data_IF_891102759449
#
_entry.id   IF_891102759449
#
_cell.length_a   1.000
_cell.length_b   1.000
_cell.length_c   1.000
_cell.angle_alpha   90.00
_cell.angle_beta   90.00
_cell.angle_gamma   90.00
#
_symmetry.space_group_name_H-M   'P 1'
#
loop_
_entity.id
_entity.type
_entity.pdbx_description
1 polymer ?
#
# COMPACT_ATOMS: atom_id res chain seq x y z
N UNK A 1 -19.92 0.34 10.13
CA UNK A 1 -19.17 0.15 10.84
C UNK A 1 -18.01 1.70 11.82
N UNK A 2 -17.61 1.42 11.91
CA UNK A 2 -16.60 2.24 13.05
C UNK A 2 -15.23 1.54 12.25
N UNK A 3 -14.29 2.13 11.67
CA UNK A 3 -13.10 1.54 11.08
C UNK A 3 -11.69 2.32 11.40
N UNK A 4 -10.71 1.72 11.89
CA UNK A 4 -9.72 2.01 12.33
C UNK A 4 -8.92 2.24 11.14
N UNK A 5 -8.01 3.11 10.69
CA UNK A 5 -7.04 3.69 9.69
C UNK A 5 -5.89 3.65 10.01
N UNK A 6 -4.46 3.14 9.42
CA UNK A 6 -3.62 3.47 9.94
C UNK A 6 -3.02 4.00 8.57
N UNK A 7 -1.87 5.29 8.12
CA UNK A 7 -1.70 5.69 7.08
C UNK A 7 -2.80 6.47 6.46
N UNK A 8 -3.74 6.91 7.51
CA UNK A 8 -4.99 7.47 6.97
C UNK A 8 -4.57 8.78 6.71
N UNK A 9 -3.78 9.38 6.54
CA UNK A 9 -3.24 10.78 5.96
C UNK A 9 -2.26 10.78 4.58
N UNK A 10 -2.18 9.32 4.10
CA UNK A 10 -0.97 8.84 3.11
C UNK A 10 -1.90 9.40 2.10
N UNK A 11 -1.23 8.88 0.50
CA UNK A 11 -1.79 9.27 -0.71
C UNK A 11 -2.79 8.53 -1.24
N UNK A 12 -2.84 7.11 -0.57
CA UNK A 12 -3.81 6.10 -0.84
C UNK A 12 -4.76 6.23 0.39
N UNK A 13 -4.30 6.20 1.69
CA UNK A 13 -5.28 6.29 2.55
C UNK A 13 -6.46 7.29 3.05
N UNK A 14 -5.84 8.51 2.70
CA UNK A 14 -6.73 9.90 2.42
C UNK A 14 -8.27 9.52 1.24
N UNK A 15 -7.76 8.77 0.14
CA UNK A 15 -9.10 8.49 -0.68
C UNK A 15 -9.56 7.18 -0.04
N UNK A 16 -8.88 6.72 0.67
CA UNK A 16 -9.75 5.10 1.38
C UNK A 16 -10.32 5.43 2.83
N UNK A 17 -9.86 7.08 3.27
CA UNK A 17 -10.75 7.75 4.64
C UNK A 17 -12.63 8.03 3.89
N UNK A 18 -11.96 9.08 2.68
CA UNK A 18 -12.69 9.72 1.79
C UNK A 18 -13.94 8.54 1.17
N UNK A 19 -13.64 7.56 1.02
CA UNK A 19 -14.61 6.10 0.23
C UNK A 19 -15.68 5.80 1.34
N UNK A 20 -14.50 5.50 2.63
CA UNK A 20 -15.33 4.94 4.29
C UNK A 20 -16.54 6.07 4.02
N UNK A 21 -15.98 7.15 4.49
CA UNK A 21 -16.59 8.05 4.73
C UNK A 21 -18.18 9.02 3.90
N UNK A 22 -17.80 8.55 2.56
CA UNK A 22 -19.04 8.13 1.85
C UNK A 22 -19.80 6.91 1.80
N UNK A 23 -19.20 6.18 2.07
CA UNK A 23 -20.33 4.94 2.16
C UNK A 23 -21.02 4.98 3.71
N UNK A 24 -20.94 5.98 4.40
CA UNK A 24 -21.45 5.98 5.73
C UNK A 24 -20.76 4.91 7.16
N UNK A 25 -19.93 5.08 7.01
CA UNK A 25 -18.93 4.27 7.75
C UNK A 25 -18.42 5.46 8.65
N UNK A 26 -18.35 5.23 9.59
CA UNK A 26 -16.97 5.93 11.07
C UNK A 26 -15.83 5.92 10.44
N UNK A 27 -14.68 6.61 10.44
CA UNK A 27 -13.63 6.68 10.50
C UNK A 27 -12.84 7.01 11.60
N UNK A 28 -11.59 6.05 12.18
CA UNK A 28 -10.77 6.43 13.44
C UNK A 28 -9.38 7.00 12.92
N UNK A 29 -9.02 7.36 12.54
CA UNK A 29 -7.66 7.48 11.55
C UNK A 29 -6.70 7.94 12.26
N UNK A 30 -5.63 7.21 12.62
CA UNK A 30 -3.93 6.93 12.99
C UNK A 30 -3.16 8.09 12.52
N UNK A 31 -2.90 9.35 13.23
CA UNK A 31 -2.17 10.61 13.27
C UNK A 31 -0.95 10.57 14.30
N UNK A 32 0.14 11.09 13.72
CA UNK A 32 1.66 10.77 14.15
C UNK A 32 1.57 12.54 14.70
N UNK A 33 1.51 13.62 13.10
CA UNK A 33 1.58 14.87 13.69
C UNK A 33 -0.14 15.75 13.73
N UNK A 34 0.36 16.73 14.11
CA UNK A 34 -0.57 17.59 14.40
C UNK A 34 -1.14 17.80 12.87
N UNK A 35 -0.37 18.14 11.79
CA UNK A 35 -1.45 18.94 10.10
C UNK A 35 -1.70 17.72 9.85
N UNK A 36 -1.41 16.20 10.34
CA UNK A 36 -2.12 15.00 10.31
C UNK A 36 -3.83 15.05 10.57
N UNK A 37 -3.33 14.91 12.14
CA UNK A 37 -4.66 15.20 12.77
C UNK A 37 -5.69 15.93 12.23
N UNK A 38 -5.59 17.12 11.81
CA UNK A 38 -6.22 18.32 11.65
C UNK A 38 -7.22 17.99 10.27
N UNK A 39 -6.04 17.42 9.10
CA UNK A 39 -6.58 16.93 7.94
C UNK A 39 -7.39 15.89 8.35
N UNK A 40 -7.20 15.23 9.47
CA UNK A 40 -8.51 13.91 9.19
C UNK A 40 -9.55 14.36 9.81
N UNK A 41 -9.93 15.45 10.73
CA UNK A 41 -10.92 16.24 11.36
C UNK A 41 -11.16 17.46 10.14
N UNK A 42 -10.78 17.65 9.39
CA UNK A 42 -11.33 18.65 8.03
C UNK A 42 -12.03 17.51 6.64
N UNK A 43 -11.23 16.36 6.93
CA UNK A 43 -12.38 15.26 6.41
C UNK A 43 -13.47 14.30 7.00
N UNK A 44 -13.63 15.07 7.88
CA UNK A 44 -15.18 14.31 8.84
C UNK A 44 -14.78 13.34 9.83
N UNK A 45 -13.35 12.46 9.92
CA UNK A 45 -12.72 11.46 10.89
C UNK A 45 -12.50 12.04 11.94
N UNK A 46 -12.53 11.15 12.99
CA UNK A 46 -12.17 11.07 13.94
C UNK A 46 -11.01 10.67 14.37
N UNK A 47 -9.68 11.23 15.15
CA UNK A 47 -8.31 10.71 15.20
C UNK A 47 -7.83 10.19 16.50
N UNK A 48 -6.94 8.77 16.40
CA UNK A 48 -6.14 8.74 17.27
C UNK A 48 -5.01 9.24 17.12
N UNK A 49 -4.33 9.26 18.43
CA UNK A 49 -2.79 9.98 17.73
C UNK A 49 -2.04 8.59 18.56
N UNK A 50 -1.04 8.82 18.07
CA UNK A 50 -0.11 7.60 17.81
C UNK A 50 0.65 7.28 16.34
N UNK A 51 1.98 6.22 16.08
CA UNK A 51 2.73 6.06 15.28
C UNK A 51 2.81 4.46 15.23
N UNK A 52 3.83 3.96 14.15
CA UNK A 52 3.71 2.18 14.15
C UNK A 52 4.64 1.80 15.36
N UNK A 53 5.20 3.01 15.95
CA UNK A 53 5.78 2.89 17.18
C UNK A 53 5.50 3.07 18.29
N UNK A 54 4.46 2.84 18.50
CA UNK A 54 3.41 3.05 19.49
C UNK A 54 2.89 2.37 19.65
N UNK A 55 2.70 0.72 19.68
CA UNK A 55 1.64 -0.56 19.63
C UNK A 55 0.55 -0.36 20.72
N UNK A 56 0.77 0.57 21.89
CA UNK A 56 -0.71 0.62 22.42
C UNK A 56 -1.51 1.61 22.06
N UNK A 57 -1.03 2.20 21.03
CA UNK A 57 -2.15 3.20 20.04
C UNK A 57 -2.75 2.35 19.06
N UNK A 58 -1.78 1.42 18.49
CA UNK A 58 -2.08 0.73 17.51
C UNK A 58 -3.77 -0.15 18.35
N UNK A 59 -3.25 -1.25 19.40
CA UNK A 59 -4.45 -1.61 19.70
C UNK A 59 -5.33 -1.50 20.59
N UNK A 60 -5.45 0.15 21.21
CA UNK A 60 -6.73 0.85 21.84
C UNK A 60 -7.25 1.43 20.12
N UNK A 61 -6.55 1.75 19.16
CA UNK A 61 -7.34 1.79 18.05
C UNK A 61 -7.98 0.58 17.27
N UNK A 62 -7.66 -0.65 17.33
CA UNK A 62 -8.27 -1.61 16.97
C UNK A 62 -9.67 -1.78 17.88
N UNK A 63 -8.91 -1.86 19.22
CA UNK A 63 -10.06 -2.42 20.28
C UNK A 63 -11.49 -1.47 19.85
N UNK A 64 -11.21 -0.33 19.99
CA UNK A 64 -12.05 1.11 19.60
C UNK A 64 -12.98 0.97 18.80
N UNK A 65 -12.90 0.05 17.50
CA UNK A 65 -13.23 -0.43 16.23
C UNK A 65 -13.57 -1.56 15.85
N UNK A 66 -14.76 -1.06 15.08
CA UNK A 66 -15.44 -2.71 14.31
C UNK A 66 -14.49 -3.52 13.11
N UNK A 67 -13.94 -2.62 12.18
CA UNK A 67 -12.79 -3.20 11.59
C UNK A 67 -11.44 -2.41 11.79
N UNK A 68 -10.36 -3.14 10.87
CA UNK A 68 -9.07 -2.18 10.73
C UNK A 68 -8.71 -2.45 9.04
N UNK A 69 -8.09 -1.24 8.89
CA UNK A 69 -7.28 -0.94 7.75
C UNK A 69 -5.93 -0.41 7.86
N UNK A 70 -5.17 -1.40 7.53
CA UNK A 70 -3.69 -0.92 7.62
C UNK A 70 -3.07 -0.84 6.59
N UNK A 71 -2.89 0.44 6.37
CA UNK A 71 -2.26 1.36 4.97
C UNK A 71 -0.88 2.12 5.84
N UNK A 72 -0.69 2.00 6.60
CA UNK A 72 0.97 3.05 6.88
C UNK A 72 2.13 2.01 6.84
N UNK A 73 3.28 2.56 6.22
CA UNK A 73 4.04 2.00 5.62
C UNK A 73 5.17 2.85 5.57
N UNK A 74 6.70 2.71 6.29
CA UNK A 74 7.73 3.87 6.15
C UNK A 74 8.16 3.70 4.78
N UNK A 75 8.35 4.31 3.70
CA UNK A 75 9.02 4.69 2.77
C UNK A 75 10.66 5.25 2.92
N UNK A 76 11.00 4.61 4.00
CA UNK A 76 12.31 5.21 4.21
C UNK A 76 13.40 4.25 3.64
N UNK A 77 14.37 4.04 2.61
CA UNK A 77 14.90 3.06 2.18
C UNK A 77 16.12 2.24 2.96
N UNK A 78 16.34 3.65 3.92
CA UNK A 78 17.81 3.79 4.28
C UNK A 78 17.83 2.61 5.20
N UNK A 79 16.67 2.36 5.99
CA UNK A 79 16.48 1.56 7.07
C UNK A 79 15.54 0.33 6.34
N UNK A 80 15.42 -0.24 5.53
CA UNK A 80 14.49 -1.03 4.95
C UNK A 80 13.97 -2.14 5.80
N UNK A 81 14.75 -2.95 6.28
CA UNK A 81 14.76 -4.08 7.39
C UNK A 81 14.12 -3.72 8.12
N UNK A 82 14.46 -2.57 9.41
CA UNK A 82 13.98 -1.83 10.28
C UNK A 82 12.59 -1.44 10.27
N UNK A 83 12.06 -1.06 9.23
CA UNK A 83 11.06 -0.61 8.14
C UNK A 83 9.79 -1.82 8.21
N UNK A 84 10.14 -2.49 7.87
CA UNK A 84 9.39 -3.85 7.41
C UNK A 84 9.62 -4.32 8.81
N UNK A 85 10.15 -4.31 10.12
CA UNK A 85 10.15 -5.18 11.18
C UNK A 85 9.21 -4.62 11.70
N UNK A 86 8.86 -3.26 11.92
CA UNK A 86 8.31 -2.21 12.53
C UNK A 86 6.87 -2.30 12.22
N UNK A 87 6.40 -2.88 10.64
CA UNK A 87 5.27 -3.14 10.19
C UNK A 87 4.45 -4.63 10.56
N UNK A 88 5.85 -5.64 10.64
CA UNK A 88 5.03 -6.82 11.13
C UNK A 88 4.94 -6.46 12.66
N UNK A 89 5.22 -6.13 13.28
CA UNK A 89 5.05 -5.77 14.68
C UNK A 89 3.82 -5.22 15.16
N UNK A 90 3.39 -4.06 14.01
CA UNK A 90 2.08 -3.25 13.78
C UNK A 90 1.00 -4.27 13.50
N UNK A 91 1.15 -5.24 12.66
CA UNK A 91 0.13 -6.42 12.14
C UNK A 91 0.04 -7.05 13.33
N UNK A 92 1.11 -7.77 13.72
CA UNK A 92 0.91 -8.60 15.49
C UNK A 92 0.04 -7.67 16.33
N UNK A 93 1.02 -6.66 16.80
CA UNK A 93 -0.26 -5.83 17.80
C UNK A 93 -1.57 -5.65 17.63
N UNK A 94 -2.06 -4.99 16.02
CA UNK A 94 -3.15 -5.39 15.76
C UNK A 94 -4.25 -6.27 15.70
N UNK A 95 -3.58 -7.30 14.73
CA UNK A 95 -4.18 -8.88 15.49
C UNK A 95 -4.50 -9.64 16.72
N UNK A 96 -3.61 -9.26 17.29
CA UNK A 96 -3.74 -9.69 18.50
C UNK A 96 -5.09 -9.23 19.39
N UNK A 97 -5.27 -7.49 18.93
CA UNK A 97 -6.47 -7.21 19.67
C UNK A 97 -7.74 -7.34 19.01
N UNK A 98 -7.57 -8.05 17.84
CA UNK A 98 -8.71 -8.50 16.96
C UNK A 98 -8.73 -9.83 17.02
N UNK A 99 -8.33 -10.76 17.53
CA UNK A 99 -8.05 -12.08 18.37
C UNK A 99 -9.75 -12.78 19.31
N UNK A 100 -10.12 -14.00 18.37
CA UNK A 100 -11.77 -14.66 18.52
C UNK A 100 -12.62 -13.26 18.28
N UNK A 101 -12.53 -12.34 17.38
CA UNK A 101 -13.52 -11.11 17.38
C UNK A 101 -14.11 -11.67 16.00
N UNK A 102 -14.01 -11.86 15.06
CA UNK A 102 -14.03 -11.77 13.89
C UNK A 102 -14.49 -10.56 12.54
N UNK A 103 -13.63 -9.64 13.45
CA UNK A 103 -13.64 -8.51 12.78
C UNK A 103 -12.64 -8.26 11.37
N UNK A 104 -12.82 -7.87 10.65
CA UNK A 104 -12.37 -7.07 9.73
C UNK A 104 -11.00 -7.04 10.08
N UNK A 105 -9.97 -7.54 9.00
CA UNK A 105 -8.64 -7.10 8.97
C UNK A 105 -7.62 -6.69 7.91
N UNK A 106 -7.75 -5.64 7.33
CA UNK A 106 -7.67 -5.94 5.62
C UNK A 106 -6.11 -4.67 6.05
N UNK A 107 -4.81 -6.03 5.40
CA UNK A 107 -3.37 -5.24 5.28
C UNK A 107 -3.63 -4.95 3.73
N UNK A 108 -2.22 -4.59 3.79
CA UNK A 108 -1.56 -3.84 2.75
C UNK A 108 -0.26 -4.16 1.87
N UNK A 109 -0.43 -5.14 1.10
CA UNK A 109 0.45 -5.93 0.10
C UNK A 109 1.42 -5.27 -0.83
N UNK A 110 2.14 -5.90 -1.82
CA UNK A 110 2.31 -5.62 -2.52
C UNK A 110 2.51 -6.57 -4.14
N UNK A 111 2.26 -5.96 -5.45
CA UNK A 111 2.21 -7.17 -6.72
C UNK A 111 4.39 -7.75 -6.46
N UNK A 112 4.94 -6.40 -6.58
CA UNK A 112 6.25 -6.46 -6.56
C UNK A 112 7.04 -7.83 -5.65
N UNK A 113 6.28 -8.31 -5.17
CA UNK A 113 7.17 -9.34 -3.95
C UNK A 113 6.54 -10.16 -4.35
N UNK A 114 6.05 -10.62 -5.90
CA UNK A 114 5.85 -11.81 -6.36
C UNK A 114 6.58 -12.00 -7.47
N UNK A 115 6.56 -13.28 -7.89
CA UNK A 115 7.79 -14.28 -8.85
C UNK A 115 7.84 -13.56 -10.03
N UNK A 116 9.05 -12.89 -10.49
CA UNK A 116 8.94 -12.30 -12.12
C UNK A 116 8.49 -13.72 -12.96
N UNK A 117 8.78 -13.19 -14.24
CA UNK A 117 9.17 -13.78 -15.43
C UNK A 117 7.61 -14.62 -15.61
N UNK A 118 6.60 -14.18 -15.14
CA UNK A 118 5.27 -14.62 -15.30
C UNK A 118 4.21 -14.32 -15.00
N UNK A 119 2.92 -14.76 -15.65
CA UNK A 119 1.66 -14.15 -14.81
C UNK A 119 1.49 -14.49 -13.38
N UNK A 120 1.01 -13.25 -12.29
CA UNK A 120 0.37 -13.88 -11.19
C UNK A 120 -0.60 -13.21 -10.84
N UNK A 121 -1.53 -14.29 -10.13
CA UNK A 121 -2.51 -14.18 -9.69
C UNK A 121 -2.70 -13.71 -7.88
N UNK A 122 -3.70 -14.09 -7.56
CA UNK A 122 -4.03 -13.66 -5.90
C UNK A 122 -3.84 -15.01 -5.26
N UNK A 123 -3.81 -16.21 -5.77
CA UNK A 123 -2.97 -17.37 -5.74
C UNK A 123 -2.06 -17.44 -5.43
N UNK A 124 -1.01 -17.01 -6.36
CA UNK A 124 0.66 -16.44 -6.53
C UNK A 124 1.44 -15.96 -5.00
N UNK A 125 1.71 -16.73 -4.00
CA UNK A 125 2.38 -16.88 -2.88
C UNK A 125 3.49 -15.66 -3.33
N UNK A 126 4.15 -14.70 -2.40
CA UNK A 126 5.31 -13.95 -2.26
C UNK A 126 6.75 -14.85 -2.83
N UNK A 127 7.29 -14.35 -3.57
CA UNK A 127 8.88 -15.26 -3.65
C UNK A 127 9.28 -14.10 -2.47
N UNK A 128 9.96 -15.39 -1.24
CA UNK A 128 10.48 -15.26 0.04
C UNK A 128 11.99 -15.13 -0.29
N UNK A 129 12.80 -15.67 -1.17
CA UNK A 129 14.02 -15.84 -1.53
C UNK A 129 14.61 -14.49 -2.33
N UNK A 130 13.95 -13.38 -2.05
CA UNK A 130 14.53 -12.51 -3.31
C UNK A 130 15.08 -11.59 -2.07
N UNK A 131 16.21 -10.73 -2.35
CA UNK A 131 16.70 -9.88 -1.38
C UNK A 131 16.21 -9.57 -0.50
N UNK A 132 14.52 -8.32 -1.21
CA UNK A 132 13.57 -7.45 -0.75
C UNK A 132 12.42 -8.28 -0.14
N UNK A 133 12.50 -9.53 -0.34
CA UNK A 133 11.02 -10.34 0.46
C UNK A 133 10.43 -10.06 1.52
N UNK A 134 11.62 -9.25 2.56
CA UNK A 134 11.20 -9.74 3.87
C UNK A 134 9.96 -8.82 3.95
N UNK A 135 9.57 -7.97 3.11
CA UNK A 135 8.08 -7.34 3.58
C UNK A 135 6.74 -8.60 2.93
N UNK A 136 7.51 -9.26 2.41
CA UNK A 136 6.58 -10.80 2.04
C UNK A 136 5.72 -11.36 3.42
N UNK A 137 6.51 -11.51 4.24
CA UNK A 137 6.44 -12.12 5.60
C UNK A 137 5.15 -11.53 6.45
N UNK A 138 5.13 -10.26 6.10
CA UNK A 138 4.24 -9.14 6.98
C UNK A 138 2.59 -10.37 6.33
N UNK A 139 2.35 -10.59 4.97
CA UNK A 139 1.07 -11.20 4.75
C UNK A 139 0.93 -12.93 5.64
N UNK A 140 2.09 -13.71 5.81
CA UNK A 140 2.39 -14.45 6.42
C UNK A 140 1.37 -14.29 8.03
N UNK A 141 2.30 -13.29 8.41
CA UNK A 141 1.84 -12.84 9.64
C UNK A 141 0.30 -12.52 9.90
N UNK A 142 -0.03 -11.72 9.24
CA UNK A 142 -1.55 -11.34 9.07
C UNK A 142 -2.48 -12.66 8.78
N UNK A 143 -2.23 -13.45 7.98
CA UNK A 143 -2.98 -14.57 7.65
C UNK A 143 -3.03 -15.57 8.86
N UNK A 144 -1.77 -15.41 9.52
CA UNK A 144 -1.54 -15.97 10.56
C UNK A 144 -3.04 -16.31 11.84
N UNK A 145 -3.17 -14.88 11.68
CA UNK A 145 -4.66 -14.60 12.41
C UNK A 145 -5.96 -15.27 12.08
N UNK A 146 -5.77 -16.02 10.91
CA UNK A 146 -7.24 -16.59 10.22
C UNK A 146 -7.54 -17.80 11.42
N UNK A 147 -6.86 -18.20 11.75
CA UNK A 147 -6.81 -19.44 12.45
C UNK A 147 -7.22 -19.09 13.92
N UNK A 148 -7.24 -17.93 14.29
CA UNK A 148 -7.30 -17.13 15.58
C UNK A 148 -8.60 -16.30 15.58
N UNK A 149 -9.60 -16.31 14.53
CA UNK A 149 -10.66 -15.82 14.23
C UNK A 149 -11.13 -14.07 14.59
N UNK A 150 -9.66 -14.05 13.84
CA UNK A 150 -9.51 -12.66 12.80
C UNK A 150 -10.18 -12.51 11.09
N UNK A 151 -10.85 -11.96 10.61
CA UNK A 151 -10.98 -12.19 8.88
C UNK A 151 -10.04 -11.13 8.43
N UNK A 152 -9.06 -11.81 8.31
CA UNK A 152 -7.94 -11.34 6.95
C UNK A 152 -8.38 -11.10 5.73
N UNK A 153 -7.80 -9.91 5.11
CA UNK A 153 -7.69 -10.06 3.82
C UNK A 153 -6.62 -8.91 3.35
N UNK A 154 -5.81 -9.34 2.55
CA UNK A 154 -4.48 -8.57 1.85
C UNK A 154 -5.15 -8.01 0.64
N UNK A 155 -4.65 -6.65 0.35
CA UNK A 155 -4.20 -5.88 -0.86
C UNK A 155 -2.99 -5.54 -0.91
N UNK A 156 -3.09 -6.48 -2.43
CA UNK A 156 -1.89 -6.06 -3.24
C UNK A 156 -1.93 -5.17 -3.82
N UNK A 157 -0.96 -3.86 -3.49
CA UNK A 157 -0.69 -2.85 -4.58
C UNK A 157 0.46 -2.87 -5.75
N UNK A 158 0.33 -2.79 -6.78
CA UNK A 158 0.76 -2.40 -7.63
C UNK A 158 1.47 -1.37 -7.40
N UNK A 159 3.12 -1.65 -7.95
CA UNK A 159 4.21 -0.47 -8.30
C UNK A 159 3.68 1.06 -8.15
N UNK A 160 2.57 1.19 -9.70
CA UNK A 160 1.73 2.21 -10.32
C UNK A 160 1.13 2.44 -9.81
N UNK A 161 0.68 2.66 -8.23
CA UNK A 161 -0.82 3.62 -8.02
C UNK A 161 -0.85 5.06 -8.09
N UNK A 162 -1.41 5.41 -8.87
CA UNK A 162 -1.11 6.42 -9.70
C UNK A 162 -2.24 7.49 -9.41
N UNK A 163 -2.33 8.93 -9.75
CA UNK A 163 -3.59 10.29 -9.22
C UNK A 163 -3.01 11.35 -9.06
N UNK A 164 -3.46 12.08 -8.45
CA UNK A 164 -3.59 13.43 -8.46
C UNK A 164 -2.99 13.91 -6.52
N UNK A 165 -1.58 13.97 -7.13
CA UNK A 165 -0.57 14.20 -5.74
C UNK A 165 -0.11 12.81 -5.42
N UNK A 166 -0.02 12.34 -6.61
CA UNK A 166 0.68 11.23 -6.80
C UNK A 166 2.19 11.48 -6.03
N UNK A 167 3.38 10.84 -5.51
CA UNK A 167 4.97 10.98 -5.21
C UNK A 167 5.05 9.47 -5.07
N UNK A 168 4.82 8.77 -5.77
CA UNK A 168 5.24 7.58 -5.26
C UNK A 168 6.33 7.32 -6.92
N UNK A 169 6.29 5.60 -7.48
CA UNK A 169 7.45 5.57 -8.59
C UNK A 169 7.82 6.70 -9.97
N UNK A 170 6.45 6.64 -10.13
CA UNK A 170 5.87 7.57 -11.39
C UNK A 170 6.44 8.71 -11.38
N UNK A 171 6.19 9.60 -10.46
CA UNK A 171 6.57 10.43 -9.89
C UNK A 171 8.08 10.92 -9.58
N UNK A 172 8.51 9.69 -9.10
CA UNK A 172 10.05 9.79 -8.85
C UNK A 172 11.00 9.40 -10.30
N UNK A 173 10.32 8.84 -10.88
CA UNK A 173 11.27 8.39 -12.42
C UNK A 173 10.88 10.07 -13.33
N UNK A 174 9.82 10.46 -13.26
CA UNK A 174 9.83 11.78 -13.79
C UNK A 174 10.84 12.64 -13.29
N UNK A 175 10.23 13.28 -11.82
CA UNK A 175 11.31 13.58 -11.21
C UNK A 175 13.25 13.57 -11.85
N UNK A 176 13.50 12.57 -11.45
CA UNK A 176 14.89 12.01 -11.80
C UNK A 176 14.89 12.62 -13.86
N UNK A 177 14.23 11.97 -14.75
CA UNK A 177 14.25 12.41 -16.26
C UNK A 177 14.18 13.85 -16.49
N UNK A 178 13.08 14.67 -15.45
CA UNK A 178 13.50 15.89 -15.83
C UNK A 178 14.77 16.82 -15.06
N UNK A 179 15.49 16.31 -13.75
CA UNK A 179 17.13 16.55 -13.63
C UNK A 179 18.15 15.66 -14.63
N UNK A 180 17.82 14.93 -15.26
CA UNK A 180 18.59 13.94 -15.56
C UNK A 180 18.84 14.53 -17.64
N UNK A 181 17.57 15.53 -17.74
CA UNK A 181 17.40 15.70 -19.06
C UNK A 181 16.89 14.91 -20.18
N UNK A 182 16.77 13.37 -19.62
CA UNK A 182 16.53 12.33 -20.46
C UNK A 182 15.45 11.65 -19.46
N UNK A 183 14.65 10.70 -20.33
CA UNK A 183 13.55 9.71 -20.18
C UNK A 183 14.23 8.38 -20.24
N UNK A 184 14.89 7.55 -18.84
CA UNK A 184 14.94 6.20 -19.51
C UNK A 184 14.67 5.15 -18.85
N UNK A 185 15.28 4.36 -19.28
CA UNK A 185 14.50 3.04 -19.19
C UNK A 185 15.62 1.91 -19.49
N UNK A 186 15.25 0.65 -18.53
CA UNK A 186 16.70 -0.73 -19.05
C UNK A 186 16.39 -1.00 -19.75
N UNK A 187 17.58 -1.56 -20.69
CA UNK A 187 18.03 -2.89 -21.95
C UNK A 187 16.62 -2.51 -22.91
N UNK A 188 15.90 -3.33 -23.15
CA UNK A 188 15.25 -3.08 -24.04
C UNK A 188 13.51 -2.82 -23.58
N UNK A 189 13.67 -2.30 -22.10
CA UNK A 189 12.46 -1.62 -21.98
C UNK A 189 11.09 -2.57 -21.61
N UNK A 190 11.53 -4.16 -21.79
CA UNK A 190 10.00 -4.92 -21.90
C UNK A 190 9.59 -5.30 -20.81
N UNK A 191 10.30 -5.05 -19.42
CA UNK A 191 9.94 -5.56 -17.92
C UNK A 191 8.72 -4.44 -17.84
N UNK A 192 8.05 -5.22 -16.89
CA UNK A 192 6.32 -4.86 -16.89
C UNK A 192 5.89 -4.13 -15.60
N UNK A 193 5.10 -3.26 -15.64
CA UNK A 193 4.72 -3.04 -14.27
C UNK A 193 3.36 -2.57 -14.01
N UNK A 194 1.63 -3.34 -13.72
CA UNK A 194 1.10 -3.18 -13.12
C UNK A 194 0.54 -1.69 -12.89
N UNK A 195 -0.49 -1.30 -12.76
CA UNK A 195 -0.81 0.08 -12.47
C UNK A 195 -2.46 0.13 -12.07
N UNK A 196 -3.04 0.93 -11.31
CA UNK A 196 -4.12 1.17 -10.79
C UNK A 196 -4.27 2.54 -10.60
N UNK A 197 -5.62 3.07 -10.57
CA UNK A 197 -5.60 4.28 -10.12
C UNK A 197 -6.23 4.59 -8.61
N UNK A 198 -5.52 5.71 -7.81
CA UNK A 198 -6.12 5.70 -6.39
C UNK A 198 -6.86 5.68 -5.49
N UNK A 199 -7.98 6.14 -6.77
CA UNK A 199 -9.36 6.12 -6.31
C UNK A 199 -10.47 4.65 -6.19
N UNK A 200 -9.71 3.79 -7.81
CA UNK A 200 -9.84 2.44 -7.68
C UNK A 200 -9.41 1.53 -6.73
N UNK A 201 -7.94 2.14 -6.09
CA UNK A 201 -8.04 0.84 -4.47
C UNK A 201 -8.79 1.18 -3.74
N UNK A 202 -9.26 3.08 -3.54
CA UNK A 202 -9.83 3.15 -2.51
C UNK A 202 -11.13 1.91 -2.26
N UNK A 203 -11.62 1.94 -3.14
CA UNK A 203 -12.76 1.25 -3.84
C UNK A 203 -12.77 0.10 -3.14
N UNK A 204 -11.85 -0.70 -3.72
CA UNK A 204 -11.42 -1.81 -3.54
C UNK A 204 -11.19 -2.20 -1.89
N UNK A 205 -10.40 -1.20 -1.18
CA UNK A 205 -10.52 -1.59 0.63
C UNK A 205 -12.19 -1.52 1.22
N UNK A 206 -12.79 -0.66 0.53
CA UNK A 206 -14.49 -0.36 0.84
C UNK A 206 -15.30 -1.88 0.52
N UNK A 207 -14.50 -2.74 -0.76
CA UNK A 207 -15.07 -3.58 -0.99
C UNK A 207 -14.62 -4.93 -0.04
N UNK A 208 -13.73 -5.27 -0.42
CA UNK A 208 -12.87 -5.93 1.26
C UNK A 208 -13.37 -6.08 2.31
N UNK A 209 -13.37 -4.80 2.79
CA UNK A 209 -14.19 -4.71 4.10
C UNK A 209 -15.50 -5.07 4.01
N UNK A 210 -16.28 -5.18 3.29
CA UNK A 210 -17.89 -5.13 3.31
C UNK A 210 -18.07 -6.65 2.45
N UNK A 211 -17.07 -6.95 1.85
CA UNK A 211 -17.92 -8.36 1.31
C UNK A 211 -16.21 -9.20 1.26
N UNK A 212 -15.29 -8.81 1.72
CA UNK A 212 -13.89 -10.02 2.12
C UNK A 212 -14.16 -11.18 3.08
N UNK A 213 -13.62 -11.81 2.78
CA UNK A 213 -13.80 -13.59 3.41
C UNK A 213 -12.34 -13.68 4.48
N UNK A 214 -12.45 -14.44 5.17
CA UNK A 214 -10.98 -14.69 6.20
C UNK A 214 -9.84 -15.22 5.38
N UNK A 215 -8.77 -14.68 4.97
CA UNK A 215 -8.05 -15.19 4.19
C UNK A 215 -7.99 -14.84 2.76
N UNK A 216 -8.96 -13.75 1.95
CA UNK A 216 -8.86 -13.31 0.84
C UNK A 216 -7.77 -12.73 0.50
N UNK A 217 -7.00 -12.65 -1.00
CA UNK A 217 -5.95 -11.95 -1.07
C UNK A 217 -6.62 -11.35 -2.61
N UNK A 218 -6.43 -9.98 -2.81
CA UNK A 218 -6.77 -9.06 -3.93
C UNK A 218 -5.95 -8.45 -4.17
N UNK A 219 -5.81 -8.32 -6.05
CA UNK A 219 -4.78 -7.71 -6.65
C UNK A 219 -5.36 -6.12 -7.19
N UNK A 220 -4.94 -4.90 -6.37
CA UNK A 220 -5.61 -3.82 -6.79
C UNK A 220 -4.59 -3.34 -8.48
N UNK A 221 -5.29 -3.85 -9.27
CA UNK A 221 -4.69 -4.24 -10.90
C UNK A 221 -5.71 -3.89 -11.65
N UNK A 222 -5.71 -2.32 -12.33
CA UNK A 222 -6.66 -2.05 -13.31
C UNK A 222 -5.87 -2.46 -14.79
N UNK A 223 -4.94 -1.87 -14.77
CA UNK A 223 -3.94 -2.31 -15.68
C UNK A 223 -3.10 -3.39 -15.37
N UNK A 224 -2.72 -4.53 -16.62
CA UNK A 224 -2.19 -5.54 -15.86
C UNK A 224 -0.32 -5.54 -15.79
N UNK A 225 -0.02 -4.67 -17.03
CA UNK A 225 1.08 -4.69 -17.23
C UNK A 225 1.82 -4.07 -18.29
N UNK A 226 2.10 -3.05 -17.93
CA UNK A 226 2.62 -1.97 -18.91
C UNK A 226 4.38 -1.91 -19.35
N UNK A 227 4.41 -1.74 -20.29
CA UNK A 227 6.36 -1.94 -20.60
C UNK A 227 6.58 -0.87 -19.91
N UNK A 228 8.22 -0.91 -19.34
CA UNK A 228 8.80 0.35 -18.86
C UNK A 228 9.12 1.53 -20.13
N UNK A 229 9.28 0.90 -21.23
CA UNK A 229 9.38 1.96 -21.88
C UNK A 229 8.29 3.07 -22.61
N UNK A 230 7.00 1.85 -22.08
CA UNK A 230 6.10 2.98 -22.69
C UNK A 230 5.90 4.18 -21.69
N UNK A 231 5.96 3.76 -20.25
CA UNK A 231 6.05 4.73 -19.02
C UNK A 231 7.12 5.58 -19.64
N UNK A 232 8.55 5.59 -20.17
CA UNK A 232 9.11 6.42 -20.09
C UNK A 232 9.22 7.12 -21.02
N UNK A 233 8.48 6.83 -22.19
CA UNK A 233 8.02 7.62 -23.98
C UNK A 233 7.16 8.27 -23.18
N UNK A 234 6.11 8.10 -22.49
CA UNK A 234 5.20 9.17 -21.98
C UNK A 234 6.22 10.09 -21.42
N UNK A 235 6.83 10.04 -20.26
CA UNK A 235 7.54 10.93 -19.65
C UNK A 235 7.97 11.86 -20.47
N UNK A 236 8.92 11.14 -21.17
CA UNK A 236 10.02 11.90 -21.89
C UNK A 236 8.88 12.96 -23.10
N UNK A 237 7.96 12.55 -23.78
CA UNK A 237 6.62 13.30 -24.73
C UNK A 237 6.36 14.40 -23.82
N UNK A 238 5.85 14.08 -22.65
CA UNK A 238 5.30 15.25 -21.60
C UNK A 238 6.49 16.30 -21.28
N UNK A 239 7.35 15.88 -20.65
CA UNK A 239 8.59 16.76 -20.66
C UNK A 239 9.49 17.31 -21.11
N UNK A 240 9.10 17.21 -22.67
CA UNK A 240 9.98 17.67 -24.15
C UNK A 240 11.27 17.19 -24.13
N UNK A 241 11.96 16.35 -23.07
CA UNK A 241 13.17 15.45 -23.39
C UNK A 241 13.12 14.28 -24.06
N UNK A 242 14.17 13.69 -24.54
CA UNK A 242 14.64 12.39 -25.64
C UNK A 242 14.09 11.49 -24.20
N UNK A 243 14.21 10.29 -25.08
CA UNK A 243 13.99 8.75 -24.26
C UNK A 243 14.60 7.88 -25.10
N UNK A 244 15.27 7.50 -23.41
CA UNK A 244 16.84 6.56 -24.10
C UNK A 244 16.97 5.17 -23.42
N UNK A 245 17.22 4.16 -23.64
CA UNK A 245 17.67 2.96 -22.91
C UNK A 245 19.37 3.25 -22.54
N UNK A 246 19.14 2.80 -21.02
CA UNK A 246 20.02 2.74 -20.08
C UNK A 246 20.71 0.91 -20.03
N UNK A 247 21.91 0.95 -19.51
CA UNK A 247 22.30 -0.20 -18.92
C UNK A 247 21.78 0.24 -17.07
N UNK A 248 21.62 -1.36 -16.73
CA UNK A 248 21.06 -1.75 -15.50
C UNK A 248 21.63 -0.74 -14.30
N UNK A 249 23.26 -0.36 -14.06
CA UNK A 249 24.13 0.57 -13.76
C UNK A 249 23.73 1.91 -13.34
N UNK A 250 22.82 2.32 -14.35
CA UNK A 250 22.72 3.49 -14.75
C UNK A 250 21.28 4.02 -13.83
N UNK A 251 20.64 3.04 -13.25
CA UNK A 251 19.76 3.07 -12.31
C UNK A 251 19.97 2.35 -10.71
N UNK A 252 21.75 2.46 -10.38
CA UNK A 252 22.23 2.12 -9.15
C UNK A 252 22.39 1.17 -8.77
#
# INVERSE_FOLDING_TARGET
MRVFVTGATGFIGSAVVKELLNAGHQVLGLARSEQGAEALIAAGAEVQRGSLDDLDSLKKGATASDAVIHLASIHDFSDYAGNCAKDRMAIEAIGDALAGTDRPFIITGGTLLLPSGQLASEDTPPDLNRPNAIRGVAEQVALSFVPKGVRVSIIRLPPTNHGEGDHGFIAELARVAKSTGVSAYPGDGLNRWAATHRLDTAKLYLLALEKGTAGSIFHAVAEEGIPIKEIAEAIGKKLGIPTASKTAEHFG
#
